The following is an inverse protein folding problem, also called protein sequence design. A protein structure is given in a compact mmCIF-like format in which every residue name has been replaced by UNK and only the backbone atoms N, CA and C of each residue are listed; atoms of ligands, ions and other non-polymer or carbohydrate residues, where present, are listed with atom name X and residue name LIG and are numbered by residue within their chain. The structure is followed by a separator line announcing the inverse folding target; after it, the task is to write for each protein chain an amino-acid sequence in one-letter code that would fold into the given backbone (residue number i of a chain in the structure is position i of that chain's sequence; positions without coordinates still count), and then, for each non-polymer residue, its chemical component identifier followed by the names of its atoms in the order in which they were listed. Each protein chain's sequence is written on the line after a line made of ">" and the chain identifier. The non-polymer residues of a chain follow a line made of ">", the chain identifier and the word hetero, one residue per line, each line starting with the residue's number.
data_IF_369555654674
#
_entry.id   IF_369555654674
#
_cell.length_a   1.000
_cell.length_b   1.000
_cell.length_c   1.000
_cell.angle_alpha   90.00
_cell.angle_beta   90.00
_cell.angle_gamma   90.00
#
_symmetry.space_group_name_H-M   'P 1'
#
loop_
_entity.id
_entity.type
_entity.pdbx_description
1 polymer ?
#
# COMPACT_ATOMS: atom_id res chain seq x y z
N UNK A 1 25.46 -16.77 39.85
CA UNK A 1 25.13 -17.59 38.79
C UNK A 1 23.60 -18.43 39.51
N UNK A 2 22.65 -18.44 38.19
CA UNK A 2 22.33 -17.72 37.44
C UNK A 2 21.05 -17.04 36.71
N UNK A 3 20.84 -15.90 36.26
CA UNK A 3 20.05 -14.90 36.25
C UNK A 3 19.32 -14.90 34.50
N UNK A 4 19.21 -16.07 34.39
CA UNK A 4 19.21 -16.79 32.62
C UNK A 4 17.99 -16.53 32.23
N UNK A 5 16.91 -17.16 32.85
CA UNK A 5 15.90 -17.27 32.33
C UNK A 5 14.35 -16.16 31.70
N UNK A 6 14.44 -15.31 32.51
CA UNK A 6 13.90 -13.92 32.25
C UNK A 6 13.76 -13.29 31.26
N UNK A 7 15.37 -13.20 29.84
CA UNK A 7 14.96 -12.54 28.60
C UNK A 7 14.42 -13.12 27.45
N UNK A 8 13.91 -14.05 27.60
CA UNK A 8 13.42 -14.74 26.16
C UNK A 8 11.76 -14.27 26.38
N UNK A 9 11.44 -13.45 26.52
CA UNK A 9 9.82 -13.75 26.08
C UNK A 9 9.69 -12.30 26.09
N UNK A 10 10.35 -11.20 25.60
CA UNK A 10 10.24 -9.92 25.04
C UNK A 10 11.12 -9.96 23.70
N UNK A 11 10.56 -10.70 22.90
CA UNK A 11 11.39 -10.22 21.48
C UNK A 11 9.85 -10.78 20.88
N UNK A 12 9.05 -10.43 20.52
CA UNK A 12 8.04 -10.68 19.80
C UNK A 12 7.23 -9.51 19.71
N UNK A 13 7.26 -8.56 20.42
CA UNK A 13 6.68 -7.50 20.12
C UNK A 13 7.11 -6.08 19.46
N UNK A 14 8.15 -6.32 18.77
CA UNK A 14 8.63 -5.03 17.91
C UNK A 14 9.21 -5.46 16.93
N UNK A 15 8.61 -6.64 15.80
CA UNK A 15 8.65 -6.20 14.38
C UNK A 15 7.81 -5.96 13.76
N UNK A 16 8.15 -5.05 12.64
CA UNK A 16 7.50 -3.90 12.12
C UNK A 16 6.60 -4.84 11.25
N UNK A 17 5.25 -4.38 11.10
CA UNK A 17 3.92 -4.43 10.36
C UNK A 17 3.99 -4.91 9.13
N UNK A 18 5.06 -4.70 8.27
CA UNK A 18 5.58 -5.08 6.96
C UNK A 18 6.26 -6.30 6.94
N UNK A 19 6.60 -7.05 8.05
CA UNK A 19 6.87 -8.74 8.50
C UNK A 19 6.93 -9.78 8.07
N UNK A 20 4.96 -9.65 8.47
CA UNK A 20 3.99 -10.64 9.06
C UNK A 20 3.29 -11.23 7.64
N UNK A 21 3.67 -10.56 6.70
CA UNK A 21 3.04 -11.55 5.53
C UNK A 21 4.00 -11.65 4.94
N UNK A 22 5.15 -12.39 5.00
CA UNK A 22 6.03 -13.60 4.51
C UNK A 22 5.64 -14.96 4.39
N UNK A 23 4.29 -14.85 2.97
CA UNK A 23 4.04 -16.49 3.17
C UNK A 23 5.44 -17.35 2.06
N UNK A 24 5.94 -18.40 2.56
CA UNK A 24 6.85 -19.09 1.34
C UNK A 24 5.75 -18.96 0.21
N UNK A 25 5.86 -18.50 -1.28
CA UNK A 25 5.72 -19.64 -1.83
C UNK A 25 5.83 -20.52 -2.45
N UNK A 26 5.26 -21.50 -2.25
CA UNK A 26 5.51 -23.17 -2.86
C UNK A 26 6.68 -22.57 -4.22
N UNK A 27 7.66 -22.78 -4.54
CA UNK A 27 8.55 -23.76 -5.67
C UNK A 27 7.65 -24.83 -6.06
N UNK A 28 7.45 -25.01 -7.32
CA UNK A 28 6.93 -26.34 -7.81
C UNK A 28 5.74 -26.64 -7.11
N UNK A 29 4.57 -26.74 -7.10
CA UNK A 29 3.42 -27.48 -7.20
C UNK A 29 3.14 -28.65 -6.41
N UNK A 30 3.23 -28.29 -5.56
CA UNK A 30 3.15 -29.62 -4.04
C UNK A 30 1.87 -29.30 -3.30
N UNK A 31 1.20 -29.15 -3.44
CA UNK A 31 -0.36 -28.84 -2.57
C UNK A 31 -0.10 -30.00 -1.61
N UNK A 32 0.38 -29.91 -0.45
CA UNK A 32 0.64 -30.51 0.68
C UNK A 32 -0.69 -30.10 1.88
N UNK A 33 -1.84 -30.87 1.51
CA UNK A 33 -3.06 -30.42 2.26
C UNK A 33 -2.77 -31.06 3.56
N UNK A 34 -1.98 -30.05 4.39
CA UNK A 34 -2.53 -30.46 6.01
C UNK A 34 -1.81 -28.93 6.64
N UNK A 35 -2.93 -27.62 6.45
CA UNK A 35 -2.41 -26.74 7.59
C UNK A 35 -4.03 -25.93 7.45
N UNK A 36 -4.88 -26.74 7.82
CA UNK A 36 -6.25 -26.45 8.57
C UNK A 36 -6.12 -25.19 9.80
N UNK A 37 -4.84 -24.54 10.07
CA UNK A 37 -4.94 -23.30 10.20
C UNK A 37 -5.22 -21.94 9.69
N UNK A 38 -7.06 -21.86 10.04
CA UNK A 38 -7.04 -20.20 8.97
C UNK A 38 -5.85 -19.36 8.91
N UNK A 39 -5.94 -19.78 7.40
CA UNK A 39 -4.79 -18.43 6.73
C UNK A 39 -5.70 -17.43 6.59
N UNK A 40 -5.95 -16.41 8.10
CA UNK A 40 -5.91 -15.73 8.52
C UNK A 40 -4.84 -14.74 7.46
N UNK A 41 -5.48 -14.22 5.92
CA UNK A 41 -5.15 -13.56 5.25
C UNK A 41 -4.69 -11.92 5.72
N UNK A 42 -4.19 -12.30 6.13
CA UNK A 42 -3.21 -10.75 6.97
C UNK A 42 -3.79 -9.83 6.34
N UNK A 43 -4.93 -9.07 7.47
CA UNK A 43 -5.31 -8.24 7.25
C UNK A 43 -5.95 -7.28 6.41
N UNK A 44 -7.05 -7.02 6.82
CA UNK A 44 -8.08 -5.83 6.18
C UNK A 44 -6.87 -4.48 5.37
N UNK A 45 -6.45 -4.40 4.44
CA UNK A 45 -5.35 -3.52 3.94
C UNK A 45 -5.97 -2.50 4.16
N UNK A 46 -4.76 -1.34 4.63
CA UNK A 46 -5.47 -0.11 4.60
C UNK A 46 -6.38 0.47 3.48
N UNK A 47 -6.11 -0.47 2.13
CA UNK A 47 -6.44 0.21 0.94
C UNK A 47 -8.16 0.15 1.09
N UNK A 48 -8.74 -1.15 1.99
CA UNK A 48 -9.99 -1.60 1.96
C UNK A 48 -11.02 -0.26 2.85
N UNK A 49 -10.27 0.16 3.41
CA UNK A 49 -10.61 1.54 4.71
C UNK A 49 -10.53 3.01 4.27
N UNK A 50 -10.06 3.09 2.76
CA UNK A 50 -9.58 4.21 2.12
C UNK A 50 -11.24 5.03 1.62
N UNK A 51 -11.45 5.87 2.07
CA UNK A 51 -12.50 6.90 1.62
C UNK A 51 -11.55 7.48 0.52
N UNK A 52 -11.36 7.09 -1.41
CA UNK A 52 -11.75 7.89 -2.55
C UNK A 52 -12.24 8.81 -2.68
N UNK A 53 -11.72 10.16 -3.17
CA UNK A 53 -12.29 11.14 -3.89
C UNK A 53 -13.12 10.96 -4.49
N UNK A 54 -14.61 11.03 -4.67
CA UNK A 54 -15.81 10.84 -4.98
C UNK A 54 -15.62 11.61 -6.96
N UNK A 55 -15.18 12.77 -6.65
CA UNK A 55 -15.32 13.56 -8.02
C UNK A 55 -16.40 14.37 -7.22
N UNK A 56 -16.65 15.77 -8.08
CA UNK A 56 -17.96 16.40 -8.21
C UNK A 56 -18.01 15.93 -9.14
N UNK A 57 -19.54 17.10 -9.55
CA UNK A 57 -20.16 17.17 -10.12
C UNK A 57 -20.01 17.97 -11.39
N UNK A 58 -19.33 19.68 -10.07
CA UNK A 58 -19.05 20.73 -10.59
C UNK A 58 -18.16 20.78 -10.23
N UNK A 59 -16.62 20.76 -11.17
CA UNK A 59 -15.27 21.03 -10.47
C UNK A 59 -14.61 22.00 -10.94
N UNK A 60 -15.64 22.85 -10.69
CA UNK A 60 -15.21 24.43 -10.46
C UNK A 60 -15.21 24.54 -9.03
N UNK A 61 -16.09 24.14 -8.18
CA UNK A 61 -16.54 24.27 -6.89
C UNK A 61 -15.76 22.81 -5.59
N UNK A 62 -14.90 22.13 -6.81
CA UNK A 62 -14.54 21.28 -5.88
C UNK A 62 -13.63 21.85 -5.17
N UNK A 63 -12.84 21.34 -3.73
CA UNK A 63 -11.68 21.20 -3.01
C UNK A 63 -10.60 20.28 -2.91
N UNK A 64 -10.70 19.07 -3.35
CA UNK A 64 -10.38 18.45 -3.14
C UNK A 64 -8.75 18.16 -3.90
N UNK A 65 -7.45 17.88 -3.56
CA UNK A 65 -6.25 17.91 -4.36
C UNK A 65 -6.52 17.22 -5.35
N UNK A 66 -5.09 17.72 -6.26
CA UNK A 66 -5.12 16.73 -7.71
C UNK A 66 -4.59 15.85 -7.30
N UNK A 67 -4.23 15.54 -6.58
CA UNK A 67 -3.76 13.78 -6.42
C UNK A 67 -4.51 13.08 -4.87
N UNK A 68 -4.88 11.75 -4.60
CA UNK A 68 -4.55 11.57 -3.20
C UNK A 68 -3.83 10.77 -2.91
N UNK A 69 -2.80 10.94 -2.27
CA UNK A 69 -1.56 9.28 -1.96
C UNK A 69 -2.51 8.70 -0.66
N UNK A 70 -2.44 7.69 -1.10
CA UNK A 70 -2.74 6.63 0.18
C UNK A 70 -1.11 5.87 0.80
N UNK A 71 -0.46 5.70 1.55
CA UNK A 71 0.54 4.58 2.13
C UNK A 71 -0.53 3.33 2.27
N UNK A 72 0.30 2.39 1.68
CA UNK A 72 -0.35 1.02 1.58
C UNK A 72 0.76 0.39 2.53
N UNK A 73 2.18 0.19 2.77
CA UNK A 73 2.75 -0.29 3.78
C UNK A 73 4.12 0.33 3.75
N UNK A 74 5.23 0.68 4.18
CA UNK A 74 6.09 1.48 4.97
C UNK A 74 6.93 2.11 3.75
N UNK A 75 6.97 1.22 1.88
CA UNK A 75 7.88 1.32 1.01
C UNK A 75 6.65 1.48 0.16
N UNK A 76 5.64 1.31 0.07
CA UNK A 76 4.33 1.53 -1.29
C UNK A 76 3.45 2.43 -0.74
N UNK A 77 3.21 3.34 -2.32
CA UNK A 77 1.75 4.32 -1.82
C UNK A 77 1.29 3.93 -3.24
N UNK A 78 0.05 3.96 -2.83
CA UNK A 78 -0.60 4.71 -3.95
C UNK A 78 -1.44 5.75 -4.26
N UNK A 79 -1.44 6.22 -5.17
CA UNK A 79 -2.11 7.95 -6.18
C UNK A 79 -2.94 7.91 -6.87
N UNK A 80 -4.13 8.35 -6.72
CA UNK A 80 -5.31 8.58 -7.20
C UNK A 80 -5.41 9.86 -7.87
N UNK A 81 -5.47 10.13 -9.09
CA UNK A 81 -5.45 11.34 -9.92
C UNK A 81 -7.04 11.74 -9.00
N UNK A 82 -7.32 13.10 -8.89
CA UNK A 82 -8.79 13.61 -9.02
C UNK A 82 -9.27 13.29 -10.57
N UNK A 83 -10.85 12.95 -10.13
CA UNK A 83 -11.47 12.74 -11.11
C UNK A 83 -11.63 13.97 -11.95
N UNK A 84 -11.84 15.69 -11.13
CA UNK A 84 -12.28 16.65 -12.41
C UNK A 84 -10.74 17.05 -13.04
N UNK A 85 -9.65 16.02 -12.82
CA UNK A 85 -8.16 16.70 -13.88
C UNK A 85 -8.05 15.34 -14.67
N UNK A 86 -8.98 13.94 -14.53
CA UNK A 86 -9.67 13.08 -15.68
C UNK A 86 -10.71 12.27 -15.09
N UNK A 87 -11.55 11.94 -15.57
CA UNK A 87 -12.92 11.03 -15.76
C UNK A 87 -12.38 9.72 -14.85
N UNK A 88 -11.34 9.04 -15.52
CA UNK A 88 -11.19 7.45 -15.09
C UNK A 88 -10.49 7.87 -13.57
N UNK A 89 -9.97 8.71 -13.46
CA UNK A 89 -9.05 9.14 -12.07
C UNK A 89 -8.28 7.73 -11.70
N UNK A 90 -7.11 7.83 -12.73
CA UNK A 90 -6.39 6.59 -12.81
C UNK A 90 -5.34 6.84 -11.57
N UNK A 91 -5.16 5.61 -11.26
CA UNK A 91 -3.93 4.93 -9.84
C UNK A 91 -2.93 4.61 -10.14
N UNK A 92 -1.56 5.24 -9.97
CA UNK A 92 -0.20 5.60 -9.84
C UNK A 92 0.41 4.92 -8.41
N UNK A 93 0.80 3.81 -8.67
CA UNK A 93 2.02 3.27 -7.71
C UNK A 93 3.46 3.77 -7.53
N UNK A 94 3.81 3.82 -6.11
CA UNK A 94 4.92 3.93 -6.19
C UNK A 94 5.98 3.26 -5.00
N UNK A 95 6.91 2.88 -5.53
CA UNK A 95 7.24 1.95 -4.98
C UNK A 95 8.79 2.19 -4.63
N UNK A 96 9.03 2.63 -2.92
CA UNK A 96 10.19 3.05 -2.81
C UNK A 96 11.40 1.73 -2.50
N UNK A 97 12.59 2.12 -3.18
CA UNK A 97 13.60 1.11 -2.71
C UNK A 97 14.16 1.62 -1.82
N UNK A 98 15.49 1.34 -1.25
CA UNK A 98 16.42 1.82 -0.10
C UNK A 98 17.33 3.02 -1.18
N UNK A 99 17.57 3.28 -2.32
CA UNK A 99 18.51 4.29 -2.51
C UNK A 99 17.43 4.94 -4.33
N UNK A 100 16.57 3.86 -4.53
CA UNK A 100 15.49 4.28 -5.66
C UNK A 100 14.35 4.23 -5.62
N UNK A 101 13.59 5.22 -6.62
CA UNK A 101 12.16 5.07 -6.59
C UNK A 101 11.65 4.46 -7.99
N UNK A 102 10.24 3.59 -8.14
CA UNK A 102 9.80 3.06 -8.79
C UNK A 102 8.34 3.75 -9.07
N UNK A 103 8.22 4.62 -9.88
CA UNK A 103 6.74 5.12 -10.16
C UNK A 103 6.17 3.96 -11.13
N UNK A 104 5.10 3.51 -10.93
CA UNK A 104 4.53 2.68 -12.32
C UNK A 104 3.47 3.35 -12.51
N UNK A 105 3.03 3.54 -13.49
CA UNK A 105 1.81 4.18 -14.80
C UNK A 105 2.74 6.15 -14.35
N UNK A 106 1.87 6.55 -15.67
CA UNK A 106 2.06 7.53 -16.27
C UNK A 106 0.94 8.99 -15.49
N UNK A 107 -0.03 7.91 -15.34
CA UNK A 107 -1.25 9.30 -15.18
C UNK A 107 -1.81 9.60 -16.35
N UNK A 108 -3.05 10.18 -16.67
CA UNK A 108 -3.60 10.71 -17.51
C UNK A 108 -3.40 11.67 -18.30
N UNK A 109 -2.42 12.61 -17.71
CA UNK A 109 -2.49 13.86 -18.25
C UNK A 109 -0.69 13.92 -17.97
N UNK A 110 -0.13 14.87 -19.46
CA UNK A 110 1.20 15.33 -19.22
C UNK A 110 1.34 17.10 -18.75
N UNK A 111 0.20 17.58 -18.39
CA UNK A 111 -0.16 18.64 -17.76
C UNK A 111 0.57 18.86 -16.30
N UNK A 112 1.73 19.70 -15.98
CA UNK A 112 2.42 19.60 -14.79
C UNK A 112 1.15 20.35 -13.88
N UNK A 113 0.21 21.26 -14.20
CA UNK A 113 -0.78 22.01 -12.97
C UNK A 113 -1.91 20.43 -12.42
N UNK A 114 -1.82 19.57 -13.72
CA UNK A 114 -2.77 18.53 -13.05
C UNK A 114 -2.12 17.02 -12.66
N UNK A 115 -0.73 17.27 -12.79
CA UNK A 115 -0.26 16.15 -12.55
C UNK A 115 1.36 16.41 -12.36
N UNK A 116 1.95 17.15 -10.69
CA UNK A 116 2.59 17.44 -10.42
C UNK A 116 3.95 16.36 -9.63
N UNK A 117 3.44 15.16 -10.43
CA UNK A 117 5.04 14.31 -10.86
C UNK A 117 5.60 14.02 -11.65
N UNK A 118 5.53 15.19 -12.98
CA UNK A 118 6.27 15.18 -13.89
C UNK A 118 7.65 16.60 -14.05
#
# INVERSE_FOLDING_TARGET
>A
MTLALLVTAVALAGAPESDRCKLPVPDNGKLLASALVAQKICGTTAFDKVEWMRGAPDCSKQKDPKMQVVKLDENTFVIRQNMCANYEAPFLYLFLGKDKAYLQDTGATGEEDAMPLR
#
